data_IF_115205859171
#
_entry.id   IF_115205859171
#
_cell.length_a   1.000
_cell.length_b   1.000
_cell.length_c   1.000
_cell.angle_alpha   90.00
_cell.angle_beta   90.00
_cell.angle_gamma   90.00
#
_symmetry.space_group_name_H-M   'P 1'
#
loop_
_entity.id
_entity.type
_entity.pdbx_description
1 polymer ?
#
# COMPACT_ATOMS: atom_id res chain seq x y z
N UNK A 1 15.83 20.57 -10.64
CA UNK A 1 16.51 19.27 -10.98
C UNK A 1 16.15 17.75 -9.62
N UNK A 2 16.50 18.18 -8.47
CA UNK A 2 16.76 17.48 -7.14
C UNK A 2 14.52 17.02 -7.01
N UNK A 3 13.92 17.99 -7.36
CA UNK A 3 12.41 17.95 -7.02
C UNK A 3 11.84 17.47 -7.93
N UNK A 4 11.94 17.24 -9.06
CA UNK A 4 11.11 16.32 -10.28
C UNK A 4 11.69 15.16 -9.76
N UNK A 5 13.01 14.76 -9.58
CA UNK A 5 13.40 13.37 -9.29
C UNK A 5 12.35 12.73 -7.69
N UNK A 6 12.51 13.45 -6.89
CA UNK A 6 11.75 13.39 -5.60
C UNK A 6 10.48 13.20 -6.14
N UNK A 7 9.72 13.83 -6.68
CA UNK A 7 7.84 13.86 -7.15
C UNK A 7 7.52 12.33 -8.17
N UNK A 8 8.75 12.22 -8.83
CA UNK A 8 8.62 11.08 -9.44
C UNK A 8 9.11 9.97 -8.83
N UNK A 9 9.55 10.32 -7.68
CA UNK A 9 9.71 9.14 -6.75
C UNK A 9 8.43 8.70 -6.06
N UNK A 10 8.18 9.45 -5.49
CA UNK A 10 6.28 9.67 -5.03
C UNK A 10 5.52 8.91 -5.40
N UNK A 11 5.71 9.95 -7.01
CA UNK A 11 4.91 9.37 -7.83
C UNK A 11 4.87 7.54 -7.75
N UNK A 12 5.92 7.23 -7.72
CA UNK A 12 6.32 5.08 -7.84
C UNK A 12 5.79 5.00 -6.61
N UNK A 13 6.24 5.67 -5.99
CA UNK A 13 5.38 4.80 -3.83
C UNK A 13 4.28 4.47 -4.39
N UNK A 14 3.51 6.20 -4.22
CA UNK A 14 1.83 5.72 -3.88
C UNK A 14 1.19 5.19 -5.39
N UNK A 15 1.80 5.04 -6.60
CA UNK A 15 1.32 3.85 -7.94
C UNK A 15 1.61 2.57 -7.11
N UNK A 16 2.48 1.88 -6.41
CA UNK A 16 2.48 0.81 -5.89
C UNK A 16 1.34 0.35 -4.79
N UNK A 17 1.27 1.35 -3.74
CA UNK A 17 0.30 1.42 -3.04
C UNK A 17 -1.00 1.80 -3.26
N UNK A 18 -1.38 2.44 -4.69
CA UNK A 18 -2.56 2.22 -4.97
C UNK A 18 -2.71 0.93 -5.74
N UNK A 19 -1.89 0.40 -6.63
CA UNK A 19 -1.97 -0.83 -7.41
C UNK A 19 -2.87 -2.07 -5.82
N UNK A 20 -1.64 -1.94 -5.07
CA UNK A 20 -2.52 -2.73 -3.64
C UNK A 20 -3.99 -2.46 -3.39
N UNK A 21 -4.29 -0.98 -3.38
CA UNK A 21 -5.54 -0.32 -3.21
C UNK A 21 -6.58 -0.94 -4.23
N UNK A 22 -6.33 -0.83 -5.03
CA UNK A 22 -7.30 -0.90 -6.53
C UNK A 22 -7.40 -3.10 -6.61
N UNK A 23 -6.02 -3.99 -6.16
CA UNK A 23 -6.29 -5.47 -5.89
C UNK A 23 -7.27 -5.45 -5.16
N UNK A 24 -7.59 -4.78 -3.88
CA UNK A 24 -8.56 -4.97 -3.37
C UNK A 24 -9.86 -4.12 -3.09
N UNK A 25 -10.09 -2.76 -3.36
CA UNK A 25 -11.48 -1.95 -4.08
C UNK A 25 -11.92 -2.30 -5.16
N UNK A 26 -10.70 -2.52 -6.92
CA UNK A 26 -11.49 -2.76 -7.89
C UNK A 26 -11.39 -3.89 -8.14
N UNK A 27 -10.74 -4.67 -8.00
CA UNK A 27 -10.77 -6.35 -7.96
C UNK A 27 -11.59 -6.56 -7.68
N UNK A 28 -11.77 -6.81 -6.00
CA UNK A 28 -11.69 -7.15 -5.08
C UNK A 28 -12.91 -7.12 -4.32
N UNK A 29 -13.62 -6.18 -5.15
CA UNK A 29 -14.68 -5.15 -4.14
C UNK A 29 -14.62 -5.66 -2.91
N UNK A 30 -13.98 -5.00 -2.23
CA UNK A 30 -13.65 -4.69 -0.91
C UNK A 30 -13.44 -3.90 -0.60
N UNK A 31 -14.32 -2.91 0.04
CA UNK A 31 -13.96 -1.17 0.08
C UNK A 31 -13.11 -1.18 1.49
N UNK A 32 -11.86 -0.89 1.98
CA UNK A 32 -11.16 -0.45 2.77
C UNK A 32 -10.56 0.51 2.95
N UNK A 33 -10.97 0.99 3.86
CA UNK A 33 -10.05 2.74 4.78
C UNK A 33 -9.38 2.17 5.76
N UNK A 34 -8.30 0.80 5.62
CA UNK A 34 -7.54 0.31 6.42
C UNK A 34 -5.86 0.48 5.49
N UNK A 35 -5.96 0.74 4.34
CA UNK A 35 -4.93 0.66 3.43
C UNK A 35 -3.31 1.51 3.96
N UNK A 36 -3.84 2.29 4.38
CA UNK A 36 -2.26 3.31 4.69
C UNK A 36 -2.23 3.43 6.30
N UNK A 37 -2.99 2.23 6.65
CA UNK A 37 -2.50 2.07 7.83
C UNK A 37 -1.82 0.51 8.10
N UNK A 38 -2.22 -0.17 6.93
CA UNK A 38 -1.16 -1.29 6.63
C UNK A 38 -0.25 -1.01 6.11
N UNK A 39 -0.06 -0.18 5.28
CA UNK A 39 0.81 0.65 4.59
C UNK A 39 2.23 0.88 5.95
N UNK A 40 1.77 1.87 6.79
CA UNK A 40 2.28 1.90 7.94
C UNK A 40 2.78 1.42 9.01
N UNK A 41 2.00 -0.29 8.99
CA UNK A 41 2.51 -1.46 9.50
C UNK A 41 4.09 -1.49 8.90
N UNK A 42 3.89 -1.76 7.73
CA UNK A 42 5.26 -2.01 6.68
C UNK A 42 6.52 -0.91 6.86
N UNK A 43 5.93 0.46 6.81
CA UNK A 43 6.80 0.94 7.42
C UNK A 43 7.75 1.13 8.73
N UNK A 44 6.73 1.09 9.62
CA UNK A 44 7.15 1.20 11.01
C UNK A 44 8.01 -0.21 11.22
N UNK A 45 7.61 -1.19 10.53
CA UNK A 45 8.39 -2.28 10.58
C UNK A 45 9.97 -2.22 9.81
N UNK A 46 10.22 -1.69 8.89
CA UNK A 46 11.55 -1.54 8.10
C UNK A 46 11.94 -0.87 9.07
N UNK A 47 11.37 0.77 8.99
CA UNK A 47 12.30 1.48 9.83
C UNK A 47 12.63 0.90 11.34
N UNK A 48 11.95 0.99 12.25
CA UNK A 48 12.50 -0.36 13.45
C UNK A 48 13.29 -1.23 13.60
N UNK A 49 13.51 -2.05 12.33
CA UNK A 49 14.42 -3.08 11.69
C UNK A 49 15.78 -2.37 11.20
N UNK A 50 15.63 -1.78 10.12
CA UNK A 50 16.31 -0.64 9.59
C UNK A 50 17.41 -0.07 10.73
N UNK A 51 16.65 0.71 11.54
CA UNK A 51 17.71 1.51 12.91
C UNK A 51 18.30 0.66 13.84
N UNK A 52 17.50 -0.75 14.21
CA UNK A 52 18.45 -1.66 14.62
C UNK A 52 19.95 -2.30 13.94
N UNK A 53 20.24 -2.08 12.28
CA UNK A 53 20.98 -2.70 12.02
C UNK A 53 20.67 -3.41 10.96
N UNK A 54 19.49 -4.10 10.78
CA UNK A 54 19.24 -4.69 9.63
C UNK A 54 19.10 -4.64 8.80
N UNK A 55 19.81 -5.18 7.59
CA UNK A 55 19.77 -4.57 5.86
C UNK A 55 18.44 -4.80 5.60
N UNK A 56 18.32 -3.59 5.09
CA UNK A 56 16.42 -3.27 4.67
C UNK A 56 15.90 -4.72 4.06
N UNK A 57 16.63 -5.23 2.58
CA UNK A 57 16.43 -6.56 2.05
C UNK A 57 15.77 -7.69 3.00
N UNK A 58 16.24 -7.44 4.23
CA UNK A 58 15.66 -8.34 5.54
C UNK A 58 14.73 -7.88 6.24
N UNK A 59 14.64 -6.61 6.28
CA UNK A 59 13.89 -6.05 7.13
C UNK A 59 12.09 -6.00 6.08
N UNK A 60 12.16 -6.24 5.09
CA UNK A 60 10.85 -6.24 3.86
C UNK A 60 10.01 -7.38 4.37
N UNK A 61 10.82 -8.72 4.48
CA UNK A 61 10.12 -10.36 4.87
C UNK A 61 9.46 -10.26 6.07
N UNK A 62 9.73 -9.55 7.52
CA UNK A 62 8.86 -8.86 8.63
C UNK A 62 7.86 -8.53 7.98
N UNK A 63 7.72 -7.03 7.72
CA UNK A 63 7.00 -6.36 6.70
C UNK A 63 5.67 -7.08 6.19
N UNK A 64 6.43 -7.94 5.39
CA UNK A 64 5.22 -8.73 4.36
C UNK A 64 4.47 -9.42 5.06
N UNK A 65 4.91 -10.24 5.64
CA UNK A 65 4.67 -11.24 6.79
C UNK A 65 3.30 -10.55 7.80
N UNK A 66 3.76 -9.32 8.63
CA UNK A 66 2.79 -8.47 9.50
C UNK A 66 1.54 -7.65 8.27
N UNK A 67 2.02 -7.24 7.13
CA UNK A 67 0.80 -6.77 6.39
C UNK A 67 0.01 -7.46 5.72
N UNK A 68 0.38 -8.64 5.73
CA UNK A 68 -0.29 -10.31 5.34
C UNK A 68 -1.23 -10.61 6.32
N UNK A 69 -0.86 -10.56 7.67
CA UNK A 69 -1.50 -11.21 8.16
C UNK A 69 -2.28 -9.67 9.13
N UNK A 70 -2.01 -8.58 9.08
CA UNK A 70 -2.87 -7.73 9.03
C UNK A 70 -4.43 -7.43 8.18
N UNK A 71 -3.66 -7.76 7.14
CA UNK A 71 -4.98 -7.64 6.17
C UNK A 71 -5.56 -8.98 6.04
N UNK A 72 -5.68 -9.85 5.98
CA UNK A 72 -6.37 -11.34 6.79
C UNK A 72 -7.26 -11.03 7.37
N UNK A 73 -6.63 -10.20 8.95
CA UNK A 73 -7.22 -10.23 10.00
C UNK A 73 -8.56 -9.55 9.94
N UNK A 74 -8.29 -8.21 8.41
CA UNK A 74 -8.97 -7.56 8.60
C UNK A 74 -10.69 -7.94 6.98
N UNK A 75 -9.75 -8.91 6.52
CA UNK A 75 -10.75 -9.46 5.51
C UNK A 75 -11.78 -10.91 6.03
N UNK A 76 -11.56 -11.27 7.55
CA UNK A 76 -12.31 -11.84 7.74
C UNK A 76 -13.89 -11.61 8.01
N UNK A 77 -13.78 -10.21 8.74
CA UNK A 77 -15.36 -9.77 8.98
C UNK A 77 -16.17 -9.49 7.75
N UNK A 78 -15.68 -8.88 6.71
CA UNK A 78 -16.09 -8.48 5.24
C UNK A 78 -16.99 -9.72 5.21
N UNK A 79 -16.90 -11.07 5.64
CA UNK A 79 -17.48 -12.04 4.95
C UNK A 79 -19.04 -11.63 5.44
N UNK A 80 -19.25 -11.33 6.97
CA UNK A 80 -20.23 -11.38 7.34
C UNK A 80 -21.13 -9.76 7.57
N UNK A 81 -19.84 -8.74 7.46
CA UNK A 81 -21.00 -8.03 7.31
C UNK A 81 -21.27 -7.35 5.82
N UNK A 82 -21.79 -6.44 5.86
CA UNK A 82 -22.33 -5.72 4.77
C UNK A 82 -21.26 -4.52 4.36
N UNK A 83 -21.01 -4.03 3.38
CA UNK A 83 -20.32 -3.57 2.59
C UNK A 83 -19.69 -2.10 3.88
N UNK A 84 -20.93 -1.70 3.66
CA UNK A 84 -21.15 -0.21 4.60
C UNK A 84 -19.93 -0.89 6.17
N UNK A 85 -21.00 -1.85 6.87
CA UNK A 85 -20.45 -1.79 7.93
C UNK A 85 -18.93 -2.42 8.03
N UNK A 86 -18.08 -3.05 6.76
CA UNK A 86 -16.84 -3.41 6.71
C UNK A 86 -15.93 -2.38 6.30
N UNK A 87 -16.69 -1.32 5.83
CA UNK A 87 -15.65 -0.06 5.58
C UNK A 87 -15.72 0.75 6.96
N UNK A 88 -16.57 1.04 8.00
CA UNK A 88 -16.34 0.90 9.33
C UNK A 88 -15.49 0.43 10.40
N UNK A 89 -15.77 -0.87 10.07
CA UNK A 89 -14.54 -1.73 11.04
C UNK A 89 -13.08 -1.54 10.57
N UNK A 90 -12.66 -0.80 9.21
CA UNK A 90 -11.93 -0.92 8.75
C UNK A 90 -11.19 0.87 9.28
N UNK A 91 -12.19 1.19 9.12
CA UNK A 91 -11.97 2.72 9.54
C UNK A 91 -11.61 3.28 11.25
N UNK A 92 -12.30 2.26 11.59
CA UNK A 92 -12.40 2.26 13.55
C UNK A 92 -10.62 1.50 13.55
N UNK A 93 -10.39 0.74 12.44
CA UNK A 93 -8.98 -0.14 12.57
C UNK A 93 -7.50 1.02 12.49
N UNK A 94 -8.26 1.91 11.37
CA UNK A 94 -7.27 2.71 11.18
C UNK A 94 -7.22 3.86 11.93
N UNK A 95 -7.75 4.06 12.60
CA UNK A 95 -7.84 5.01 13.85
C UNK A 95 -7.24 4.29 14.98
N UNK A 96 -7.40 2.98 15.59
CA UNK A 96 -6.93 2.40 15.99
C UNK A 96 -5.34 2.17 16.16
N UNK A 97 -4.93 2.10 15.40
CA UNK A 97 -3.57 1.97 14.49
C UNK A 97 -2.75 2.85 14.12
N UNK A 98 -3.75 4.02 14.17
CA UNK A 98 -2.81 5.64 13.92
C UNK A 98 -2.50 5.94 15.53
N UNK A 99 -3.72 5.92 16.85
CA UNK A 99 -3.61 5.77 17.93
C UNK A 99 -2.05 5.11 18.82
N UNK A 100 -2.09 3.70 18.22
CA UNK A 100 -1.09 3.08 17.95
C UNK A 100 0.27 3.54 17.93
N UNK A 101 0.38 3.80 16.91
CA UNK A 101 1.82 4.29 16.26
C UNK A 101 2.26 5.68 17.21
N UNK A 102 1.26 6.59 17.74
CA UNK A 102 1.60 7.79 18.02
C UNK A 102 1.93 7.83 19.52
N UNK A 103 1.16 6.53 20.60
CA UNK A 103 1.60 6.28 21.88
C UNK A 103 2.55 5.21 21.89
N UNK A 104 3.08 4.33 21.46
CA UNK A 104 3.55 3.60 21.43
C UNK A 104 5.61 4.15 21.10
N UNK A 105 6.23 3.86 22.17
CA UNK A 105 7.64 4.61 22.46
C UNK A 105 9.15 3.85 21.65
N UNK A 106 8.22 2.70 20.93
CA UNK A 106 8.95 1.67 19.97
C UNK A 106 8.81 2.44 18.85
N UNK A 107 7.67 3.07 18.39
CA UNK A 107 7.52 3.90 17.08
C UNK A 107 7.81 5.30 17.29
N UNK A 108 8.55 6.03 18.31
CA UNK A 108 9.04 6.96 18.58
C UNK A 108 7.65 8.15 19.29
N UNK A 109 6.55 7.17 19.57
CA UNK A 109 5.47 7.97 20.21
C UNK A 109 5.02 8.90 18.66
N UNK A 110 4.33 10.21 19.44
CA UNK A 110 3.99 11.50 18.62
C UNK A 110 5.04 12.56 17.93
N UNK A 111 6.49 11.81 18.20
CA UNK A 111 7.42 12.53 17.42
C UNK A 111 7.80 11.37 16.50
N UNK A 112 7.41 10.56 16.53
CA UNK A 112 7.79 9.86 14.78
C UNK A 112 9.56 9.09 15.25
N UNK A 113 10.06 8.34 14.04
CA UNK A 113 10.84 7.99 14.10
C UNK A 113 12.17 8.80 12.85
N UNK A 114 13.09 9.27 13.20
CA UNK A 114 14.03 9.80 12.37
C UNK A 114 15.35 9.40 11.81
N UNK A 115 16.17 9.55 11.18
CA UNK A 115 17.58 9.01 11.04
C UNK A 115 17.54 7.41 10.61
N UNK A 116 16.62 7.04 10.13
CA UNK A 116 16.68 6.04 9.22
C UNK A 116 17.39 5.63 8.22
N UNK A 117 18.34 4.67 8.25
CA UNK A 117 19.60 4.56 6.98
C UNK A 117 18.88 4.14 5.63
N UNK A 118 19.66 4.87 4.85
CA UNK A 118 18.87 4.45 3.44
C UNK A 118 19.63 3.05 3.24
N UNK A 119 18.71 2.34 2.23
CA UNK A 119 18.93 1.32 1.66
C UNK A 119 20.57 0.92 0.87
N UNK A 120 21.64 0.34 1.10
CA UNK A 120 22.53 -0.07 0.37
C UNK A 120 22.47 -1.10 -0.34
N UNK A 121 22.25 -0.86 -1.75
CA UNK A 121 22.30 -2.74 -2.73
C UNK A 121 23.88 -2.62 -2.96
N UNK A 122 24.45 -3.46 -2.97
CA UNK A 122 25.62 -3.94 -3.00
C UNK A 122 26.71 -3.18 -2.63
N UNK A 123 26.64 -2.41 -1.81
CA UNK A 123 27.56 -1.48 -1.14
C UNK A 123 27.52 0.37 -1.62
N UNK A 124 26.66 -0.03 -2.76
CA UNK A 124 26.47 1.44 -3.19
C UNK A 124 25.15 2.24 -2.69
N UNK A 125 25.55 3.17 -1.88
CA UNK A 125 24.30 4.34 -1.33
C UNK A 125 23.44 4.71 -2.28
N UNK A 126 22.04 4.27 -2.20
CA UNK A 126 21.16 5.25 -3.01
C UNK A 126 20.62 7.04 -2.41
N UNK A 127 22.28 7.43 -2.95
CA UNK A 127 22.08 9.20 -2.29
C UNK A 127 21.24 9.55 -3.00
N UNK A 128 21.85 9.30 -3.89
CA UNK A 128 21.11 10.20 -5.19
C UNK A 128 19.49 10.16 -5.54
N UNK A 129 19.67 11.24 -5.62
CA UNK A 129 17.62 11.73 -6.39
C UNK A 129 17.50 10.58 -7.52
N UNK A 130 18.45 10.45 -8.53
CA UNK A 130 17.83 9.83 -9.82
C UNK A 130 18.41 8.46 -9.79
N UNK A 131 19.29 7.68 -8.91
CA UNK A 131 19.16 6.48 -8.45
C UNK A 131 18.13 6.17 -7.84
N UNK A 132 17.64 6.61 -6.99
CA UNK A 132 16.27 6.39 -6.52
C UNK A 132 15.24 6.55 -6.70
N UNK A 133 15.13 7.14 -7.59
CA UNK A 133 13.44 7.04 -8.67
C UNK A 133 13.82 6.22 -9.65
N UNK A 134 14.80 5.78 -10.36
CA UNK A 134 14.97 5.01 -11.17
C UNK A 134 14.46 3.60 -10.13
N UNK A 135 15.14 3.24 -9.01
CA UNK A 135 15.17 1.78 -8.01
C UNK A 135 13.92 1.98 -7.83
N UNK A 136 12.96 3.07 -7.37
CA UNK A 136 11.46 3.13 -7.04
C UNK A 136 10.90 2.85 -8.48
N UNK A 137 10.94 3.11 -9.79
CA UNK A 137 10.28 2.83 -10.74
C UNK A 137 10.77 1.58 -11.48
N UNK A 138 11.97 0.64 -11.40
CA UNK A 138 12.11 -0.88 -11.10
C UNK A 138 11.44 -1.50 -10.50
N UNK A 139 11.09 -1.42 -9.15
CA UNK A 139 10.07 -1.92 -8.39
C UNK A 139 8.70 -1.69 -8.80
N UNK A 140 8.34 -0.68 -9.38
CA UNK A 140 7.13 -0.33 -10.07
C UNK A 140 6.48 -1.22 -11.07
N UNK A 141 7.97 -1.36 -11.76
CA UNK A 141 7.10 -1.85 -12.97
C UNK A 141 7.53 -4.01 -12.90
N UNK A 142 8.09 -4.36 -12.09
CA UNK A 142 8.02 -5.15 -11.37
C UNK A 142 6.90 -6.03 -10.68
N UNK A 143 6.34 -4.98 -9.74
CA UNK A 143 4.84 -4.67 -9.23
C UNK A 143 3.49 -4.72 -10.04
N UNK A 144 3.97 -3.89 -11.22
CA UNK A 144 2.74 -3.56 -12.30
C UNK A 144 2.80 -5.25 -13.04
N UNK A 145 3.91 -5.52 -13.38
CA UNK A 145 3.91 -6.95 -14.25
C UNK A 145 3.31 -8.53 -13.57
N UNK A 146 3.43 -8.57 -12.18
CA UNK A 146 3.04 -9.30 -11.13
C UNK A 146 1.64 -9.05 -10.98
N UNK A 147 1.47 -7.92 -10.64
CA UNK A 147 -0.18 -7.60 -10.77
C UNK A 147 -1.33 -7.92 -12.37
N UNK A 148 -0.57 -7.52 -13.51
CA UNK A 148 -0.75 -8.06 -14.36
C UNK A 148 -1.12 -9.46 -14.69
N UNK A 149 0.39 -10.17 -14.49
CA UNK A 149 0.27 -11.67 -14.67
C UNK A 149 -0.78 -12.18 -13.95
N UNK A 150 -1.24 -11.52 -12.34
CA UNK A 150 -2.02 -12.64 -11.49
C UNK A 150 -3.49 -12.15 -11.88
N UNK A 151 -3.98 -11.17 -12.53
CA UNK A 151 -5.36 -10.55 -12.99
C UNK A 151 -5.50 -11.19 -13.95
N UNK A 152 -4.65 -11.55 -14.68
CA UNK A 152 -4.70 -12.30 -15.83
C UNK A 152 -4.79 -13.99 -16.21
N UNK A 153 -4.61 -14.24 -14.62
CA UNK A 153 -4.79 -15.76 -14.86
C UNK A 153 -5.80 -15.98 -14.57
N UNK A 154 -6.19 -17.25 -14.35
CA UNK A 154 -7.83 -18.16 -13.97
C UNK A 154 -8.04 -17.52 -12.44
N UNK A 155 -6.89 -17.16 -11.64
CA UNK A 155 -7.12 -17.15 -10.43
C UNK A 155 -8.34 -15.24 -9.96
N UNK A 156 -7.65 -14.55 -11.18
CA UNK A 156 -8.15 -13.01 -11.41
C UNK A 156 -9.63 -13.14 -11.66
N UNK A 157 -9.92 -13.78 -12.64
CA UNK A 157 -11.43 -14.04 -12.96
C UNK A 157 -12.17 -14.43 -12.05
N UNK A 158 -11.32 -15.22 -10.80
CA UNK A 158 -12.34 -15.69 -9.89
C UNK A 158 -12.72 -14.62 -8.60
N UNK A 159 -11.61 -13.72 -8.84
CA UNK A 159 -11.71 -12.42 -8.15
C UNK A 159 -12.77 -11.82 -8.57
N UNK A 160 -12.80 -11.77 -9.49
CA UNK A 160 -14.10 -10.82 -10.71
C UNK A 160 -15.02 -11.51 -10.03
N UNK A 161 -15.33 -12.34 -10.12
CA UNK A 161 -16.52 -13.26 -10.18
C UNK A 161 -16.89 -13.52 -8.91
N UNK A 162 -16.31 -13.18 -7.72
CA UNK A 162 -16.57 -13.15 -6.46
C UNK A 162 -16.78 -12.10 -6.08
N UNK A 163 -16.63 -10.51 -6.88
CA UNK A 163 -17.04 -9.36 -6.83
C UNK A 163 -18.37 -9.11 -7.22
N UNK A 164 -18.71 -9.70 -8.32
CA UNK A 164 -20.21 -9.45 -9.31
C UNK A 164 -21.01 -10.23 -8.41
N UNK A 165 -20.87 -11.64 -7.97
CA UNK A 165 -22.17 -12.37 -7.69
C UNK A 165 -21.11 -13.98 -6.61
N UNK A 166 -20.74 -13.21 -5.08
CA UNK A 166 -20.57 -14.13 -4.45
C UNK A 166 -20.67 -15.67 -4.15
N UNK A 167 -22.52 -15.51 -4.20
CA UNK A 167 -23.53 -16.77 -4.57
C UNK A 167 -23.26 -17.86 -6.04
N UNK A 168 -23.28 -16.90 -6.71
CA UNK A 168 -22.47 -17.91 -8.27
C UNK A 168 -21.36 -18.74 -7.77
N UNK A 169 -20.37 -18.10 -7.12
CA UNK A 169 -19.14 -19.06 -7.63
C UNK A 169 -19.33 -20.08 -6.44
N UNK A 170 -20.21 -19.77 -5.43
CA UNK A 170 -20.28 -20.84 -4.47
C UNK A 170 -20.90 -22.11 -4.71
N UNK A 171 -21.98 -21.88 -5.48
CA UNK A 171 -22.61 -22.81 -6.54
C UNK A 171 -22.09 -23.70 -7.07
N UNK A 172 -20.81 -23.15 -7.44
CA UNK A 172 -19.82 -24.20 -8.70
C UNK A 172 -18.98 -24.70 -7.52
N UNK A 173 -19.41 -24.55 -5.84
CA UNK A 173 -18.29 -25.06 -5.33
C UNK A 173 -17.02 -24.54 -5.00
N UNK A 174 -16.60 -23.33 -5.51
CA UNK A 174 -15.37 -22.58 -4.98
C UNK A 174 -15.83 -21.74 -3.35
N UNK A 175 -14.85 -21.42 -3.05
CA UNK A 175 -15.13 -20.44 -1.52
C UNK A 175 -14.67 -19.06 -1.57
N UNK A 176 -15.76 -18.40 -1.70
CA UNK A 176 -15.37 -16.88 -2.17
C UNK A 176 -14.56 -16.54 -1.10
N UNK A 177 -15.11 -16.99 0.29
CA UNK A 177 -14.12 -16.67 1.72
C UNK A 177 -12.38 -16.52 1.29
N UNK A 178 -11.94 -17.88 0.35
CA UNK A 178 -10.94 -18.50 0.77
C UNK A 178 -10.09 -17.06 -0.76
N UNK A 179 -10.74 -17.26 -1.71
CA UNK A 179 -10.16 -15.93 -2.92
C UNK A 179 -10.26 -14.62 -2.33
N UNK A 180 -11.23 -14.26 -1.79
CA UNK A 180 -11.24 -12.65 -0.99
C UNK A 180 -10.00 -12.80 -0.19
N UNK A 181 -9.55 -13.70 1.12
CA UNK A 181 -8.67 -13.94 1.57
C UNK A 181 -7.17 -13.60 1.16
N UNK A 182 -6.69 -14.66 -0.20
CA UNK A 182 -5.70 -14.68 -0.76
C UNK A 182 -5.91 -13.17 -1.52
N UNK A 183 -6.84 -12.97 -2.17
CA UNK A 183 -6.81 -11.30 -2.98
C UNK A 183 -6.00 -10.32 -1.59
N UNK A 184 -6.08 -10.25 -0.54
CA UNK A 184 -6.34 -9.92 0.89
C UNK A 184 -4.43 -9.54 0.69
N UNK A 185 -4.36 -11.18 1.18
CA UNK A 185 -3.01 -11.21 1.37
C UNK A 185 -1.89 -10.44 0.61
N UNK A 186 -2.38 -10.46 -0.94
CA UNK A 186 -1.58 -9.94 -2.12
C UNK A 186 -1.71 -9.01 -2.02
N UNK A 187 -2.73 -7.95 -1.69
CA UNK A 187 -2.43 -6.82 -1.79
C UNK A 187 -1.55 -6.43 0.24
N UNK A 188 -1.40 -7.02 0.68
CA UNK A 188 -0.80 -6.65 1.99
C UNK A 188 0.77 -6.84 1.31
N UNK A 189 0.75 -7.70 0.72
CA UNK A 189 2.85 -7.56 0.00
C UNK A 189 2.94 -6.88 -0.93
N UNK A 190 2.00 -5.86 -1.64
CA UNK A 190 2.36 -4.61 -2.21
C UNK A 190 2.35 -3.60 -1.71
N UNK A 191 1.51 -3.50 -0.39
CA UNK A 191 1.36 -2.44 0.54
C UNK A 191 3.04 -2.74 1.53
N UNK A 192 3.40 -3.42 1.61
CA UNK A 192 4.68 -4.04 2.20
C UNK A 192 5.86 -3.13 1.86
N UNK A 193 5.66 -3.45 0.58
CA UNK A 193 6.58 -3.15 -0.64
C UNK A 193 6.90 -1.94 -0.51
N UNK A 194 5.33 -1.17 -0.99
CA UNK A 194 5.17 0.74 -1.02
C UNK A 194 5.83 0.76 0.02
N UNK A 195 5.39 0.16 1.48
CA UNK A 195 5.82 0.94 2.93
C UNK A 195 7.31 1.39 3.15
N UNK A 196 8.48 0.02 2.56
CA UNK A 196 9.53 0.03 2.74
C UNK A 196 10.72 0.72 1.66
N UNK A 197 9.80 1.01 0.58
CA UNK A 197 10.38 2.46 -0.44
C UNK A 197 10.12 3.30 0.41
N UNK A 198 9.06 3.70 0.81
CA UNK A 198 8.61 5.06 1.19
C UNK A 198 9.42 5.78 2.26
N UNK A 199 9.95 4.61 3.69
CA UNK A 199 10.75 4.89 4.55
C UNK A 199 12.64 5.10 3.94
N UNK A 200 12.77 4.42 2.78
CA UNK A 200 13.80 4.60 2.60
C UNK A 200 14.16 5.92 1.73
N UNK A 201 12.93 6.48 1.47
CA UNK A 201 12.99 7.41 0.66
C UNK A 201 12.73 8.70 1.43
N UNK A 202 12.07 8.77 2.48
CA UNK A 202 11.55 10.30 3.44
C UNK A 202 12.68 10.05 4.29
N UNK A 203 12.96 8.72 4.78
CA UNK A 203 13.77 8.93 6.05
C UNK A 203 14.02 9.21 7.42
N UNK A 204 12.12 9.70 7.34
CA UNK A 204 11.23 10.29 9.00
C UNK A 204 10.12 10.07 8.43
N UNK A 205 9.21 9.07 9.67
CA UNK A 205 8.12 8.29 9.81
C UNK A 205 7.28 9.13 11.00
N UNK A 206 5.86 9.42 10.90
CA UNK A 206 5.43 9.72 11.96
C UNK A 206 3.90 9.16 11.43
N UNK A 207 2.95 8.94 12.93
CA UNK A 207 1.74 8.64 12.81
C UNK A 207 0.69 9.38 12.27
N UNK A 208 0.63 10.67 11.86
CA UNK A 208 0.37 11.69 10.75
C UNK A 208 0.09 10.83 9.46
N UNK A 209 1.42 10.64 8.89
CA UNK A 209 1.33 9.96 7.22
C UNK A 209 0.09 8.92 7.24
N UNK A 210 -0.12 7.68 8.38
CA UNK A 210 -1.03 6.79 8.21
C UNK A 210 -2.24 6.42 8.49
N UNK A 211 -2.81 8.16 8.64
CA UNK A 211 -3.90 8.29 9.26
C UNK A 211 -5.18 8.10 8.20
N UNK A 212 -6.55 8.26 8.26
CA UNK A 212 -7.21 8.18 7.73
C UNK A 212 -7.77 8.87 6.52
N UNK A 213 -7.26 9.86 6.46
CA UNK A 213 -7.01 10.97 5.47
C UNK A 213 -6.68 10.22 4.16
N UNK A 214 -5.21 9.69 4.51
CA UNK A 214 -4.23 8.99 3.57
C UNK A 214 -4.85 7.68 2.99
N UNK A 215 -5.67 6.90 3.59
CA UNK A 215 -6.73 5.69 3.12
C UNK A 215 -7.78 6.77 2.27
N UNK A 216 -8.47 7.62 2.93
CA UNK A 216 -9.37 8.14 1.78
C UNK A 216 -8.66 8.74 0.59
N UNK A 217 -7.72 9.17 0.70
CA UNK A 217 -6.86 9.60 -1.06
C UNK A 217 -6.39 8.53 -1.94
N UNK A 218 -6.24 7.90 -0.95
CA UNK A 218 -6.17 6.72 -1.78
C UNK A 218 -7.30 5.52 -2.64
N UNK A 219 -8.14 5.75 -2.01
CA UNK A 219 -9.65 5.57 -2.24
C UNK A 219 -9.63 6.63 -3.49
N UNK A 220 -9.43 7.96 -3.35
CA UNK A 220 -10.06 8.39 -4.58
C UNK A 220 -8.97 8.22 -5.93
N UNK A 221 -7.68 7.73 -5.43
CA UNK A 221 -6.67 7.74 -6.55
C UNK A 221 -7.00 6.81 -7.47
N UNK A 222 -7.25 5.11 -6.84
CA UNK A 222 -8.07 4.27 -7.22
C UNK A 222 -9.03 5.02 -8.11
N UNK A 223 -10.40 5.59 -7.81
CA UNK A 223 -11.07 6.21 -8.59
C UNK A 223 -10.89 6.70 -9.31
N UNK A 224 -10.00 7.80 -9.57
CA UNK A 224 -9.60 8.77 -10.44
C UNK A 224 -9.25 8.29 -11.61
N UNK A 225 -8.29 7.14 -11.13
CA UNK A 225 -7.50 6.58 -12.19
C UNK A 225 -8.55 5.49 -12.67
N UNK A 226 -9.25 4.85 -12.42
CA UNK A 226 -9.80 3.95 -12.75
C UNK A 226 -10.22 2.71 -12.51
N UNK A 227 -11.36 2.31 -11.37
CA UNK A 227 -10.93 0.99 -10.73
C UNK A 227 -11.25 0.42 -11.55
N UNK A 228 -10.63 -1.01 -10.91
CA UNK A 228 -10.27 -2.51 -11.81
C UNK A 228 -9.43 -2.00 -13.31
N UNK A 229 -8.75 -1.04 -13.33
CA UNK A 229 -7.61 -0.91 -14.34
C UNK A 229 -6.39 -0.84 -13.98
N UNK A 230 -5.83 -1.75 -14.44
CA UNK A 230 -4.38 -1.55 -13.80
C UNK A 230 -3.38 -0.20 -13.94
N UNK A 231 -3.40 0.65 -15.27
CA UNK A 231 -3.14 1.55 -15.57
C UNK A 231 -3.72 2.70 -14.77
N UNK A 232 -5.23 2.94 -14.41
CA UNK A 232 -5.62 3.49 -13.21
C UNK A 232 -4.59 3.66 -12.31
N UNK A 233 -4.04 3.06 -11.62
CA UNK A 233 -3.19 2.76 -10.16
C UNK A 233 -2.01 3.46 -10.55
N UNK A 234 -1.26 3.94 -11.91
CA UNK A 234 -0.03 4.61 -12.31
C UNK A 234 -1.11 6.49 -12.19
N UNK A 235 -1.89 6.00 -13.01
CA UNK A 235 -2.69 7.58 -13.21
C UNK A 235 -3.21 8.29 -12.59
N UNK A 236 -3.59 7.75 -11.76
CA UNK A 236 -4.38 8.00 -10.14
C UNK A 236 -3.50 9.29 -9.60
N UNK A 237 -2.40 8.56 -8.93
CA UNK A 237 -1.49 9.37 -8.06
C UNK A 237 -1.04 10.34 -8.97
N UNK A 238 -0.40 10.09 -10.19
CA UNK A 238 -0.18 10.96 -11.28
C UNK A 238 -0.81 12.01 -11.16
N UNK A 239 -1.84 12.03 -11.18
CA UNK A 239 -2.51 13.59 -11.42
C UNK A 239 -3.19 14.11 -10.06
N UNK A 240 -3.32 13.11 -8.62
CA UNK A 240 -3.35 13.65 -7.60
C UNK A 240 -1.84 14.45 -6.79
N UNK A 241 -0.89 14.28 -7.06
CA UNK A 241 0.32 14.50 -6.82
C UNK A 241 0.79 15.80 -7.46
N UNK A 242 0.43 15.79 -9.16
CA UNK A 242 0.72 16.78 -10.28
C UNK A 242 -0.36 17.71 -9.90
N UNK A 243 -1.37 17.39 -9.84
CA UNK A 243 -2.68 19.08 -9.90
C UNK A 243 -2.47 19.87 -8.92
N UNK A 244 -2.03 19.88 -7.37
CA UNK A 244 -1.53 20.74 -6.67
C UNK A 244 -0.60 21.45 -6.85
N UNK A 245 0.73 20.77 -7.87
CA UNK A 245 1.91 21.50 -7.65
C UNK A 245 1.87 22.30 -9.09
N UNK A 246 0.85 21.87 -10.29
CA UNK A 246 0.44 22.91 -11.02
C UNK A 246 0.34 24.32 -10.93
N UNK A 247 -1.06 24.07 -10.10
CA UNK A 247 -1.84 25.08 -9.44
C UNK A 247 -1.08 26.16 -8.87
N UNK A 248 0.34 25.31 -7.58
CA UNK A 248 1.09 26.39 -6.85
C UNK A 248 2.18 26.98 -8.06
N UNK A 249 2.45 26.81 -9.18
CA UNK A 249 2.72 27.60 -10.10
C UNK A 249 2.39 28.34 -10.59
N UNK A 250 1.35 28.21 -11.14
CA UNK A 250 0.14 29.54 -11.71
C UNK A 250 0.78 31.05 -10.04
N UNK A 251 0.64 32.09 -10.95
CA UNK A 251 1.12 33.12 -10.10
C UNK A 251 -0.84 33.85 -9.77
#
# INVERSE_FOLDING_TARGET
MYYFYSLAAMIGIYSILTLSTNLLIGYGGIVSMSQASIFGIAAYTVAILTLHGVNWWLSLLPAILLTILANILLTIPSLRANGFCYMVITFAFSKFMTTGFSSWELTGGSYGLYGIPRASIFGISITNGLRQMVFVWCILAVCFLVARRLIRSPYGQLVEAVRQEPAAVAAVGKSPLRIKVVNSAVSGVFAAVAGGLYVQYITYIEAANFNQDASFNLTVYVFLGGAATLLGSIAGPVFMLLIPQLISLLP
#
